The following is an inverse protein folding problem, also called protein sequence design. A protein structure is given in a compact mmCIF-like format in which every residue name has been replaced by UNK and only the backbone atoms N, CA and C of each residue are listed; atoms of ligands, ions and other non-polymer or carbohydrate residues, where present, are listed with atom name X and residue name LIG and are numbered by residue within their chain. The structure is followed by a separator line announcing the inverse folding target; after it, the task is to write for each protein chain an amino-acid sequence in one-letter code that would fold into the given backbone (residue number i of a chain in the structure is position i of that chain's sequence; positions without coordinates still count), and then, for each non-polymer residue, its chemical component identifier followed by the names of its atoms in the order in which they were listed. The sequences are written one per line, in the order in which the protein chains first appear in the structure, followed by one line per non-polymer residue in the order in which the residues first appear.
data_IF_272629607582
#
_entry.id   IF_272629607582
#
_cell.length_a   1.000
_cell.length_b   1.000
_cell.length_c   1.000
_cell.angle_alpha   90.00
_cell.angle_beta   90.00
_cell.angle_gamma   90.00
#
_symmetry.space_group_name_H-M   'P 1'
#
loop_
_entity.id
_entity.type
_entity.pdbx_description
1 polymer ?
#
# COMPACT_ATOMS: atom_id res chain seq x y z
N UNK A 1 37.51 34.58 -15.78
CA UNK A 1 37.31 33.17 -16.07
C UNK A 1 37.33 32.63 -14.64
N UNK A 2 37.87 33.05 -13.59
CA UNK A 2 37.49 32.44 -12.30
C UNK A 2 36.15 32.88 -11.95
N UNK A 3 35.25 33.11 -12.08
CA UNK A 3 33.89 33.60 -11.79
C UNK A 3 32.81 32.91 -12.51
N UNK A 4 33.28 32.26 -13.52
CA UNK A 4 32.47 31.48 -14.37
C UNK A 4 32.09 30.24 -14.04
N UNK A 5 32.98 29.92 -13.30
CA UNK A 5 32.80 28.16 -12.15
C UNK A 5 31.88 28.34 -11.57
N UNK A 6 31.74 29.18 -10.53
CA UNK A 6 30.58 29.44 -9.49
C UNK A 6 29.18 29.70 -9.96
N UNK A 7 28.72 29.92 -11.15
CA UNK A 7 27.88 29.86 -11.72
C UNK A 7 27.24 28.09 -12.37
N UNK A 8 28.35 27.19 -12.53
CA UNK A 8 28.27 26.17 -12.98
C UNK A 8 27.80 25.26 -11.60
N UNK A 9 28.07 25.25 -10.45
CA UNK A 9 28.00 24.81 -9.06
C UNK A 9 26.57 24.73 -8.37
N UNK A 10 26.14 26.10 -8.52
CA UNK A 10 24.77 26.48 -8.41
C UNK A 10 23.65 25.70 -9.17
N UNK A 11 24.09 25.56 -10.71
CA UNK A 11 22.65 24.70 -11.23
C UNK A 11 22.81 23.43 -10.96
N UNK A 12 23.87 22.73 -10.68
CA UNK A 12 23.56 21.15 -9.82
C UNK A 12 22.43 20.98 -8.72
N UNK A 13 22.51 21.61 -8.12
CA UNK A 13 22.10 21.34 -6.91
C UNK A 13 20.47 21.61 -7.06
N UNK A 14 20.10 22.04 -7.44
CA UNK A 14 18.58 21.97 -8.23
C UNK A 14 17.65 20.83 -8.87
N UNK A 15 18.57 20.11 -8.83
CA UNK A 15 18.16 18.71 -9.05
C UNK A 15 17.78 17.52 -7.64
N UNK A 16 18.08 17.78 -6.48
CA UNK A 16 17.50 16.95 -5.61
C UNK A 16 16.01 17.49 -5.56
N UNK A 17 15.16 17.09 -6.58
CA UNK A 17 13.77 17.55 -7.05
C UNK A 17 13.08 16.89 -5.36
N UNK A 18 12.69 17.16 -4.93
CA UNK A 18 11.70 16.90 -3.56
C UNK A 18 10.90 16.28 -4.11
N UNK A 19 11.01 14.63 -3.58
CA UNK A 19 10.16 13.48 -4.57
C UNK A 19 9.43 13.62 -3.26
N UNK A 20 7.95 14.44 -3.47
CA UNK A 20 6.55 13.83 -2.93
C UNK A 20 6.19 13.02 -2.26
N UNK A 21 6.74 12.45 -1.36
CA UNK A 21 5.96 11.86 -0.40
C UNK A 21 4.10 11.10 -0.51
N UNK A 22 3.93 11.64 -1.56
CA UNK A 22 2.23 11.72 -2.24
C UNK A 22 1.70 10.13 -1.45
N UNK A 23 2.66 9.36 -1.34
CA UNK A 23 2.23 7.84 -1.05
C UNK A 23 2.28 7.70 0.51
N UNK A 24 2.98 7.95 0.92
CA UNK A 24 3.14 8.04 2.80
C UNK A 24 1.68 8.46 3.48
N UNK A 25 1.35 7.47 4.74
CA UNK A 25 -0.15 8.01 5.23
C UNK A 25 -0.77 6.68 5.21
N UNK A 26 -2.29 7.22 5.79
CA UNK A 26 -3.22 6.20 5.79
C UNK A 26 -4.04 6.24 4.86
N UNK A 27 -4.37 5.27 4.23
CA UNK A 27 -5.19 4.78 2.93
C UNK A 27 -6.49 4.11 3.68
N UNK A 28 -7.88 3.94 3.01
CA UNK A 28 -8.70 3.66 3.80
C UNK A 28 -9.63 3.17 2.48
N UNK A 29 -10.26 1.78 2.92
CA UNK A 29 -11.41 1.34 2.10
C UNK A 29 -11.89 0.38 1.95
N UNK A 30 -11.82 -0.85 0.66
CA UNK A 30 -12.46 -1.83 0.65
C UNK A 30 -11.35 -2.75 -0.15
N UNK A 31 -11.30 -4.49 0.51
CA UNK A 31 -10.00 -5.69 -0.30
C UNK A 31 -11.80 -6.63 -0.74
N UNK A 32 -11.44 -6.72 -1.45
CA UNK A 32 -12.78 -8.03 -2.34
C UNK A 32 -11.64 -9.56 -2.32
N UNK A 33 -12.62 -10.19 -2.67
CA UNK A 33 -11.80 -12.20 -2.93
C UNK A 33 -13.31 -12.30 -4.35
N UNK A 34 -12.75 -13.25 -4.94
CA UNK A 34 -13.64 -14.05 -5.98
C UNK A 34 -14.52 -15.04 -4.85
N UNK A 35 -15.82 -15.37 -4.90
CA UNK A 35 -16.22 -16.34 -4.72
C UNK A 35 -15.42 -17.63 -3.89
N UNK A 36 -15.96 -18.20 -2.96
CA UNK A 36 -15.07 -19.41 -2.59
C UNK A 36 -14.41 -19.17 -0.92
N UNK A 37 -14.09 -17.80 -0.84
CA UNK A 37 -13.80 -17.54 0.79
C UNK A 37 -14.61 -17.43 1.68
N UNK A 38 -14.00 -16.67 2.69
CA UNK A 38 -15.34 -16.99 3.95
C UNK A 38 -15.51 -15.38 3.45
N UNK A 39 -15.63 -14.53 3.22
CA UNK A 39 -16.30 -13.15 2.68
C UNK A 39 -16.02 -12.56 1.43
N UNK A 40 -16.74 -12.10 0.89
CA UNK A 40 -16.30 -11.33 -0.53
C UNK A 40 -15.53 -10.17 -0.41
N UNK A 41 -16.23 -9.06 1.02
CA UNK A 41 -16.12 -7.85 1.09
C UNK A 41 -15.43 -7.78 2.25
N UNK A 42 -13.93 -7.16 2.62
CA UNK A 42 -13.64 -6.89 3.88
C UNK A 42 -13.50 -5.22 3.61
N UNK A 43 -13.10 -4.69 5.35
CA UNK A 43 -12.62 -3.23 5.33
C UNK A 43 -11.31 -3.39 5.53
N UNK A 44 -10.55 -2.87 4.78
CA UNK A 44 -9.15 -2.27 4.19
C UNK A 44 -8.18 -1.19 4.60
N UNK A 45 -6.82 -1.33 5.54
CA UNK A 45 -6.87 -0.31 5.95
C UNK A 45 -4.96 -0.23 5.14
N UNK A 46 -4.57 0.38 4.45
CA UNK A 46 -3.05 0.71 4.36
C UNK A 46 -2.16 1.64 5.28
N UNK A 47 -0.78 1.54 5.98
CA UNK A 47 -0.38 2.88 6.88
C UNK A 47 0.86 2.98 5.96
N UNK A 48 1.33 3.67 5.38
CA UNK A 48 2.26 3.52 4.01
C UNK A 48 3.39 4.54 4.49
N UNK A 49 4.80 4.14 4.27
CA UNK A 49 5.98 4.71 4.61
C UNK A 49 6.75 4.77 3.37
N UNK A 50 6.90 5.94 2.84
CA UNK A 50 8.10 5.68 1.59
C UNK A 50 9.35 6.35 1.88
N UNK A 51 10.23 5.59 1.24
CA UNK A 51 11.61 6.43 1.14
C UNK A 51 11.98 6.34 0.26
N UNK A 52 12.30 7.43 -0.97
CA UNK A 52 12.78 6.86 -2.12
C UNK A 52 11.41 6.06 -2.91
N UNK A 53 12.02 5.06 -3.76
CA UNK A 53 11.43 4.44 -4.45
C UNK A 53 10.98 2.90 -3.53
N UNK A 54 11.30 3.17 -2.35
CA UNK A 54 11.07 1.73 -1.33
C UNK A 54 9.87 2.03 -0.20
N UNK A 55 8.87 1.36 -0.02
CA UNK A 55 7.52 1.26 0.67
C UNK A 55 7.94 0.15 1.82
N UNK A 56 7.15 0.56 3.12
CA UNK A 56 6.77 -0.25 4.40
C UNK A 56 6.21 0.30 5.11
N UNK A 57 4.85 -0.64 5.80
CA UNK A 57 3.77 -0.49 6.00
C UNK A 57 3.20 -1.55 6.81
N UNK A 58 2.02 -1.13 7.19
CA UNK A 58 0.95 -2.14 7.68
C UNK A 58 -0.03 -1.96 6.96
N UNK A 59 -0.85 -3.45 6.82
CA UNK A 59 -1.72 -3.90 6.61
C UNK A 59 -2.94 -4.28 7.75
N UNK A 60 -4.21 -3.48 7.78
CA UNK A 60 -5.36 -3.75 8.58
C UNK A 60 -6.58 -4.25 7.71
N UNK A 61 -7.02 -5.44 8.11
CA UNK A 61 -8.14 -6.04 7.05
C UNK A 61 -9.08 -6.66 8.47
N UNK A 62 -10.41 -6.23 8.25
CA UNK A 62 -11.18 -6.76 9.10
C UNK A 62 -12.77 -7.23 8.49
N UNK A 63 -13.38 -7.97 9.03
CA UNK A 63 -14.92 -8.35 8.95
C UNK A 63 -15.48 -8.50 9.98
N UNK A 64 -16.64 -8.31 10.30
CA UNK A 64 -17.72 -8.60 11.23
C UNK A 64 -16.48 -8.15 12.58
N UNK A 65 -16.19 -9.40 13.31
CA UNK A 65 -15.08 -9.65 14.78
C UNK A 65 -13.69 -10.35 14.67
N UNK A 66 -13.35 -10.58 13.11
CA UNK A 66 -12.36 -10.64 12.90
C UNK A 66 -11.73 -9.72 12.27
N UNK A 67 -10.26 -9.53 12.93
CA UNK A 67 -9.28 -8.76 12.10
C UNK A 67 -8.04 -9.42 11.52
N UNK A 68 -6.90 -8.83 10.91
CA UNK A 68 -5.34 -9.25 11.25
C UNK A 68 -5.13 -7.57 11.12
N UNK A 69 -4.07 -7.45 11.24
CA UNK A 69 -2.35 -6.66 10.81
C UNK A 69 -1.29 -7.67 10.15
N UNK A 70 -0.90 -6.92 9.23
CA UNK A 70 0.24 -7.69 8.70
C UNK A 70 1.37 -6.44 8.10
N UNK A 71 2.25 -7.28 8.49
CA UNK A 71 3.41 -5.86 7.56
C UNK A 71 3.68 -6.22 6.60
N UNK A 72 3.94 -5.00 5.56
CA UNK A 72 4.30 -5.10 4.35
C UNK A 72 5.61 -4.23 3.86
N UNK A 73 6.21 -5.06 2.74
CA UNK A 73 7.49 -4.04 2.18
C UNK A 73 7.11 -3.81 0.39
N UNK A 74 7.32 -2.93 0.19
CA UNK A 74 7.20 -2.68 -1.54
C UNK A 74 8.20 -1.65 -2.50
N UNK A 75 7.68 -1.62 -3.12
CA UNK A 75 8.30 -0.56 -4.44
C UNK A 75 7.07 0.54 -5.28
N UNK A 76 7.63 1.76 -5.23
CA UNK A 76 7.45 2.82 -6.29
C UNK A 76 8.02 2.59 -7.59
N UNK A 77 7.61 2.49 -8.48
CA UNK A 77 7.32 2.78 -10.08
C UNK A 77 6.75 3.47 -10.92
N UNK A 78 6.86 4.69 -10.96
CA UNK A 78 5.68 5.96 -11.47
C UNK A 78 4.53 6.05 -10.44
N UNK A 79 3.53 5.78 -11.04
CA UNK A 79 2.42 5.47 -10.85
C UNK A 79 2.28 3.74 -9.84
N UNK A 80 2.73 2.74 -10.38
CA UNK A 80 1.87 1.99 -9.65
C UNK A 80 3.58 1.07 -8.84
N UNK A 81 2.51 0.72 -7.51
CA UNK A 81 3.39 0.07 -6.69
C UNK A 81 2.87 -1.48 -6.53
N UNK A 82 4.12 -2.29 -5.98
CA UNK A 82 3.95 -3.23 -5.61
C UNK A 82 4.15 -3.90 -4.54
N UNK A 83 3.69 -4.46 -3.74
CA UNK A 83 3.79 -4.79 -1.96
C UNK A 83 3.82 -6.26 -2.13
N UNK A 84 4.51 -6.57 -0.95
CA UNK A 84 4.13 -7.95 -0.64
C UNK A 84 4.17 -7.89 1.44
N UNK A 85 2.84 -8.45 1.71
CA UNK A 85 3.00 -8.98 3.01
C UNK A 85 3.85 -9.89 3.64
N UNK A 86 4.64 -9.79 4.40
CA UNK A 86 5.65 -10.35 5.02
C UNK A 86 5.46 -11.62 6.02
N UNK A 87 4.66 -10.82 6.58
CA UNK A 87 3.95 -11.41 8.40
C UNK A 87 2.83 -11.06 8.83
N UNK A 88 2.56 -11.86 9.61
CA UNK A 88 1.41 -11.23 10.44
C UNK A 88 1.95 -10.99 11.71
N UNK A 89 0.91 -9.62 12.28
CA UNK A 89 1.50 -9.15 13.62
C UNK A 89 0.75 -9.45 14.38
N UNK A 90 -0.75 -9.40 14.22
CA UNK A 90 -1.57 -9.97 14.95
C UNK A 90 -2.94 -9.93 14.61
N UNK A 91 -3.56 -10.52 14.80
CA UNK A 91 -4.81 -11.46 14.40
C UNK A 91 -5.96 -11.47 15.40
N UNK A 92 -7.15 -11.52 15.53
CA UNK A 92 -8.50 -12.58 15.85
C UNK A 92 -9.07 -13.14 14.52
N UNK A 93 -9.48 -14.21 14.85
CA UNK A 93 -10.14 -15.37 13.86
C UNK A 93 -11.19 -16.15 14.20
N UNK A 94 -12.00 -16.93 13.05
CA UNK A 94 -13.00 -17.87 13.70
C UNK A 94 -12.04 -19.14 13.59
N UNK A 95 -12.28 -20.42 13.88
CA UNK A 95 -12.41 -21.70 13.97
C UNK A 95 -11.95 -22.03 12.24
N UNK A 96 -11.20 -22.94 12.07
CA UNK A 96 -11.06 -23.66 10.68
C UNK A 96 -10.83 -21.85 9.47
N UNK A 97 -10.66 -20.68 9.84
CA UNK A 97 -10.21 -19.16 9.34
C UNK A 97 -8.73 -19.73 8.88
N UNK A 98 -8.44 -19.06 8.24
CA UNK A 98 -7.23 -18.49 7.63
C UNK A 98 -7.10 -16.96 7.27
N UNK A 99 -5.79 -16.53 8.10
CA UNK A 99 -5.58 -14.85 7.28
C UNK A 99 -4.56 -15.03 5.95
N UNK A 100 -4.24 -14.46 4.61
CA UNK A 100 -3.58 -14.83 3.89
C UNK A 100 -2.76 -13.60 3.60
N UNK A 101 -1.55 -13.80 3.83
CA UNK A 101 -0.68 -12.73 3.17
C UNK A 101 -0.52 -12.99 1.75
N UNK A 102 -1.00 -11.21 1.13
CA UNK A 102 -0.67 -10.52 0.21
C UNK A 102 0.20 -9.94 -0.35
N UNK A 103 -0.39 -10.35 -2.10
CA UNK A 103 0.95 -9.63 -2.78
C UNK A 103 0.59 -8.79 -3.94
N UNK A 104 0.56 -7.85 -4.71
CA UNK A 104 -0.12 -7.61 -6.01
C UNK A 104 0.84 -6.21 -6.33
N UNK A 105 0.16 -5.48 -7.47
CA UNK A 105 0.39 -4.33 -7.93
C UNK A 105 -0.48 -3.17 -8.01
N UNK A 106 -0.79 -2.54 -7.29
CA UNK A 106 -2.16 -1.26 -6.79
C UNK A 106 -1.21 0.36 -7.69
N UNK A 107 -2.49 0.42 -8.92
CA UNK A 107 -2.23 1.94 -9.16
C UNK A 107 -2.49 3.00 -8.42
N UNK A 108 -1.51 4.04 -8.34
CA UNK A 108 -1.80 5.48 -7.71
C UNK A 108 -2.90 6.50 -8.86
N UNK A 109 -3.45 6.49 -8.54
CA UNK A 109 -4.43 7.59 -9.10
C UNK A 109 -4.94 9.13 -8.60
N UNK A 110 -5.11 10.29 -9.13
CA UNK A 110 -5.80 11.31 -8.53
C UNK A 110 -7.18 11.87 -9.10
N UNK A 111 -8.24 11.83 -8.35
CA UNK A 111 -9.39 12.49 -9.30
C UNK A 111 -9.87 13.69 -8.14
N UNK A 112 -9.86 15.08 -8.88
CA UNK A 112 -9.81 16.55 -8.12
C UNK A 112 -8.64 16.13 -7.33
N UNK A 113 -9.13 16.18 -6.07
CA UNK A 113 -8.17 16.38 -4.71
C UNK A 113 -8.12 15.28 -4.11
N UNK A 114 -8.75 14.31 -4.27
CA UNK A 114 -8.47 12.58 -4.04
C UNK A 114 -7.65 12.05 -4.65
N UNK A 115 -6.99 11.22 -3.45
CA UNK A 115 -6.28 9.99 -4.27
C UNK A 115 -6.76 8.57 -3.67
N UNK A 116 -6.23 7.93 -4.70
CA UNK A 116 -6.74 6.53 -5.01
C UNK A 116 -5.75 5.53 -4.73
N UNK A 117 -5.63 4.19 -4.26
CA UNK A 117 -5.07 3.26 -4.82
C UNK A 117 -5.90 1.90 -5.11
N UNK A 118 -5.69 1.37 -6.27
CA UNK A 118 -6.35 0.47 -7.13
C UNK A 118 -5.57 -0.41 -7.25
N UNK A 119 -6.06 -1.72 -7.73
CA UNK A 119 -5.60 -2.61 -8.42
C UNK A 119 -5.77 -4.22 -7.83
N UNK A 120 -4.83 -5.52 -8.71
CA UNK A 120 -5.47 -6.91 -7.90
C UNK A 120 -4.29 -7.43 -6.90
N UNK A 121 -4.89 -7.76 -6.38
CA UNK A 121 -4.14 -9.01 -4.81
C UNK A 121 -4.50 -10.60 -5.27
N UNK A 122 -3.11 -10.58 -5.08
CA UNK A 122 -3.07 -12.38 -5.21
C UNK A 122 -2.64 -12.65 -3.29
N UNK A 123 -2.60 -14.07 -2.51
CA UNK A 123 -2.04 -14.33 -1.33
C UNK A 123 -2.08 -16.07 -1.13
N UNK A 124 -0.99 -16.21 -0.05
CA UNK A 124 -0.93 -17.32 0.47
C UNK A 124 -1.19 -17.66 1.73
N UNK A 125 -2.13 -18.28 2.47
CA UNK A 125 -2.26 -19.09 3.61
C UNK A 125 -1.72 -20.42 4.06
N UNK A 126 -1.93 -20.57 5.69
CA UNK A 126 -1.45 -22.09 5.70
C UNK A 126 -2.03 -23.18 5.43
N UNK A 127 -3.00 -22.93 4.53
CA UNK A 127 -3.80 -24.07 3.36
C UNK A 127 -3.38 -24.21 2.34
N UNK A 128 -2.65 -23.44 1.65
CA UNK A 128 -2.47 -23.13 0.57
C UNK A 128 -3.13 -21.41 -0.40
N UNK A 129 -3.04 -21.89 -1.76
CA UNK A 129 -2.95 -20.06 -1.97
C UNK A 129 -3.96 -19.40 -2.16
N UNK A 130 -4.65 -18.67 -1.72
CA UNK A 130 -5.57 -17.59 -1.43
C UNK A 130 -6.63 -17.36 -2.78
N UNK A 131 -7.46 -17.03 -2.48
CA UNK A 131 -8.66 -16.71 -3.51
C UNK A 131 -8.45 -15.27 -3.87
N UNK A 132 -7.89 -14.87 -5.11
CA UNK A 132 -7.28 -13.51 -5.21
C UNK A 132 -8.80 -12.65 -5.36
N UNK A 133 -8.55 -10.96 -5.52
CA UNK A 133 -9.27 -9.65 -5.40
C UNK A 133 -9.10 -9.11 -5.86
N UNK A 134 -9.67 -7.63 -5.24
CA UNK A 134 -9.10 -6.49 -6.08
C UNK A 134 -9.06 -5.50 -4.28
N UNK A 135 -8.20 -4.19 -4.67
CA UNK A 135 -7.94 -3.43 -3.49
C UNK A 135 -8.22 -1.99 -4.09
N UNK A 136 -9.21 -1.03 -3.40
CA UNK A 136 -9.93 0.35 -3.75
C UNK A 136 -9.42 0.83 -2.44
N UNK A 137 -8.63 1.57 -2.62
CA UNK A 137 -8.65 2.74 -1.11
C UNK A 137 -8.32 4.04 -1.65
N UNK A 138 -8.76 4.88 -0.45
CA UNK A 138 -8.79 6.14 -0.61
C UNK A 138 -7.90 6.86 0.44
N UNK A 139 -6.80 7.92 -0.20
CA UNK A 139 -6.07 8.14 0.98
C UNK A 139 -6.78 9.30 2.13
N UNK A 140 -6.72 9.02 3.44
CA UNK A 140 -7.16 9.80 4.48
C UNK A 140 -6.57 10.88 4.44
N UNK A 141 -6.86 12.42 4.73
CA UNK A 141 -6.38 13.53 4.94
C UNK A 141 -6.67 13.41 6.07
N UNK A 142 -5.64 13.89 7.12
CA UNK A 142 -5.09 14.25 8.71
C UNK A 142 -6.45 15.67 8.83
N UNK A 143 -7.14 15.21 9.72
CA UNK A 143 -8.29 16.41 10.16
C UNK A 143 -7.36 16.83 10.87
N UNK A 144 -7.33 18.19 10.76
CA UNK A 144 -6.67 19.68 11.20
C UNK A 144 -7.13 19.51 12.84
#
# INVERSE_FOLDING_TARGET
MKNLLLFAFLLFTSWLAAQSNELSGKWVGVLTQQEGGFRQKYYCELVIQQKGNKITGTTYVSVEKVHAEMAFTGEVNGNVITFKENRIIQYSKLEDMAWCLKWGNLSLRKKGSTWFLEGMWDGQSIYGPCIPGKVFLQKEVPRA
#
